data_IF_697197813561
#
_entry.id   IF_697197813561
#
_cell.length_a   1.000
_cell.length_b   1.000
_cell.length_c   1.000
_cell.angle_alpha   90.00
_cell.angle_beta   90.00
_cell.angle_gamma   90.00
#
_symmetry.space_group_name_H-M   'P 1'
#
loop_
_entity.id
_entity.type
_entity.pdbx_description
1 polymer ?
#
# COMPACT_ATOMS: atom_id res chain seq x y z
N UNK A 1 -30.82 -9.11 -6.73
CA UNK A 1 -29.84 -8.19 -5.81
C UNK A 1 -29.23 -6.86 -7.42
N UNK A 2 -29.50 -6.16 -6.52
CA UNK A 2 -28.98 -4.79 -7.47
C UNK A 2 -27.51 -4.73 -7.99
N UNK A 3 -27.69 -4.23 -8.81
CA UNK A 3 -25.90 -4.72 -9.66
C UNK A 3 -24.87 -3.91 -8.58
N UNK A 4 -23.87 -3.83 -8.48
CA UNK A 4 -22.85 -3.13 -7.66
C UNK A 4 -22.17 -2.33 -8.88
N UNK A 5 -22.32 -0.90 -8.72
CA UNK A 5 -22.21 -0.63 -9.84
C UNK A 5 -20.59 0.26 -9.57
N UNK A 6 -19.74 0.43 -10.63
CA UNK A 6 -18.04 1.15 -10.18
C UNK A 6 -17.74 2.14 -9.15
N UNK A 7 -18.55 3.25 -9.19
CA UNK A 7 -18.73 3.93 -8.45
C UNK A 7 -19.00 3.37 -6.86
N UNK A 8 -19.99 2.36 -6.73
CA UNK A 8 -20.27 1.50 -5.56
C UNK A 8 -18.71 0.60 -5.02
N UNK A 9 -17.89 0.46 -6.00
CA UNK A 9 -16.95 -0.11 -5.72
C UNK A 9 -15.77 1.09 -5.12
N UNK A 10 -15.59 1.36 -5.98
CA UNK A 10 -14.43 2.79 -5.34
C UNK A 10 -15.12 3.18 -4.24
N UNK A 11 -16.23 3.37 -3.80
CA UNK A 11 -16.73 4.42 -2.48
C UNK A 11 -16.18 2.87 -1.47
N UNK A 12 -16.42 1.85 -1.66
CA UNK A 12 -16.50 0.79 -1.26
C UNK A 12 -14.95 0.49 -0.59
N UNK A 13 -13.76 0.64 -1.63
CA UNK A 13 -12.54 0.20 -1.58
C UNK A 13 -11.68 1.68 -0.94
N UNK A 14 -12.22 2.81 -0.73
CA UNK A 14 -11.60 3.93 -0.29
C UNK A 14 -12.33 4.12 1.37
N UNK A 15 -14.08 3.58 1.74
CA UNK A 15 -14.34 3.41 2.90
C UNK A 15 -13.69 2.32 3.55
N UNK A 16 -13.44 1.01 2.86
CA UNK A 16 -13.28 -0.14 3.53
C UNK A 16 -11.48 0.50 3.94
N UNK A 17 -10.72 0.98 3.09
CA UNK A 17 -9.13 0.97 4.00
C UNK A 17 -9.73 2.28 4.93
N UNK A 18 -10.29 3.31 5.10
CA UNK A 18 -10.19 3.96 6.50
C UNK A 18 -10.86 3.43 7.24
N UNK A 19 -12.04 2.66 7.30
CA UNK A 19 -12.27 2.41 8.66
C UNK A 19 -11.63 0.91 8.82
N UNK A 20 -10.83 0.38 8.02
CA UNK A 20 -9.55 -0.95 8.30
C UNK A 20 -8.59 -0.03 9.09
N UNK A 21 -8.09 1.23 8.97
CA UNK A 21 -7.31 1.67 9.31
C UNK A 21 -7.83 2.15 10.87
N UNK A 22 -8.82 2.81 10.99
CA UNK A 22 -9.13 3.36 12.53
C UNK A 22 -10.08 2.49 13.41
N UNK A 23 -9.92 1.05 12.67
CA UNK A 23 -10.59 0.13 13.67
C UNK A 23 -9.32 -0.97 13.87
N UNK A 24 -8.09 -0.53 13.42
CA UNK A 24 -6.69 -0.74 13.31
C UNK A 24 -6.02 0.09 14.61
N UNK A 25 -5.92 0.90 14.57
CA UNK A 25 -5.30 2.19 15.54
C UNK A 25 -5.00 2.06 16.53
N UNK A 26 -6.24 1.51 17.65
CA UNK A 26 -5.50 1.50 18.72
C UNK A 26 -5.09 0.40 19.17
N UNK A 27 -4.79 -0.77 18.41
CA UNK A 27 -3.74 -1.65 18.51
C UNK A 27 -2.38 -1.76 18.34
N UNK A 28 -2.17 -0.69 17.44
CA UNK A 28 -0.67 -0.72 16.29
C UNK A 28 0.32 -1.01 17.06
N UNK A 29 0.94 -1.93 16.67
CA UNK A 29 2.59 -2.32 17.15
C UNK A 29 2.32 -2.96 18.53
N UNK A 30 1.31 -3.29 19.21
CA UNK A 30 1.32 -4.23 20.09
C UNK A 30 1.23 -5.83 19.68
N UNK A 31 2.22 -6.61 20.67
CA UNK A 31 1.57 -8.02 20.15
C UNK A 31 0.50 -8.11 20.11
N UNK A 32 0.04 -9.64 19.76
CA UNK A 32 -1.46 -10.06 19.54
C UNK A 32 -2.12 -10.41 20.89
N UNK A 33 -0.82 -10.86 21.97
CA UNK A 33 -1.10 -11.50 23.24
C UNK A 33 -1.56 -9.68 24.13
N UNK A 34 -1.31 -8.69 24.06
CA UNK A 34 -1.56 -7.67 24.51
C UNK A 34 -2.81 -7.25 24.00
N UNK A 35 -2.83 -7.30 23.12
CA UNK A 35 -4.37 -6.60 22.42
C UNK A 35 -5.25 -7.28 23.07
N UNK A 36 -5.02 -9.00 22.55
CA UNK A 36 -6.18 -9.96 23.69
C UNK A 36 -6.43 -9.44 25.47
N UNK A 37 -5.35 -9.22 26.01
CA UNK A 37 -4.96 -9.09 27.36
C UNK A 37 -6.16 -7.56 27.21
N UNK A 38 -5.86 -6.74 26.75
CA UNK A 38 -6.26 -5.43 27.09
C UNK A 38 -7.75 -5.00 26.13
N UNK A 39 -8.22 -5.67 24.95
CA UNK A 39 -8.83 -5.37 24.21
C UNK A 39 -9.99 -6.40 24.41
N UNK A 40 -9.42 -7.80 24.31
CA UNK A 40 -10.49 -9.08 24.05
C UNK A 40 -9.97 -9.22 22.93
N UNK A 41 -11.72 -8.27 22.09
CA UNK A 41 -11.95 -8.60 20.73
C UNK A 41 -11.84 -6.91 20.17
N UNK A 42 -11.91 -5.92 19.60
CA UNK A 42 -11.96 -5.13 18.62
C UNK A 42 -12.94 -5.18 17.62
N UNK A 43 -14.17 -5.21 18.09
CA UNK A 43 -15.58 -5.24 17.37
C UNK A 43 -16.27 -3.43 16.98
N UNK A 44 -15.39 -2.37 17.45
CA UNK A 44 -16.14 -1.45 16.97
C UNK A 44 -15.04 -0.11 17.12
N UNK A 45 -15.09 0.98 16.95
CA UNK A 45 -14.08 1.75 17.33
C UNK A 45 -13.69 2.32 18.57
N UNK A 46 -12.55 2.36 18.75
CA UNK A 46 -12.15 2.88 19.97
C UNK A 46 -10.75 4.05 20.11
N UNK A 47 -10.93 4.52 21.29
CA UNK A 47 -9.48 5.61 21.35
C UNK A 47 -8.05 4.87 21.09
N UNK A 48 -7.43 5.48 20.94
CA UNK A 48 -5.68 5.02 20.77
C UNK A 48 -5.71 4.77 22.58
N UNK A 49 -5.22 3.78 23.31
CA UNK A 49 -4.93 4.20 24.95
C UNK A 49 -3.75 4.87 25.01
N UNK A 50 -3.55 5.67 26.11
CA UNK A 50 -2.78 6.29 26.54
C UNK A 50 -1.25 5.77 26.79
N UNK A 51 -1.37 4.72 26.95
CA UNK A 51 0.09 3.27 26.96
C UNK A 51 0.73 3.12 25.88
N UNK A 52 0.39 3.45 24.43
CA UNK A 52 0.10 3.15 23.24
C UNK A 52 1.17 3.86 22.56
N UNK A 53 2.16 4.48 22.39
CA UNK A 53 2.74 5.59 21.84
C UNK A 53 2.24 5.56 20.42
N UNK A 54 2.00 4.85 19.57
CA UNK A 54 1.89 4.70 17.81
C UNK A 54 0.23 5.45 17.80
N UNK A 55 -0.78 5.02 18.81
CA UNK A 55 -2.26 5.51 18.94
C UNK A 55 -2.19 6.74 19.86
N UNK A 56 -1.73 6.64 20.89
CA UNK A 56 -2.29 7.57 21.85
C UNK A 56 -3.14 9.30 21.17
N UNK A 57 -2.61 9.85 19.87
CA UNK A 57 -2.80 10.94 19.76
C UNK A 57 -4.18 10.85 18.95
N UNK A 58 -4.72 9.49 18.56
CA UNK A 58 -6.21 9.44 17.93
C UNK A 58 -7.35 9.18 19.01
N UNK A 59 -8.56 9.78 18.67
CA UNK A 59 -9.69 8.83 19.31
C UNK A 59 -10.68 8.40 17.79
N UNK A 60 -12.17 7.69 19.07
CA UNK A 60 -12.11 6.70 17.82
C UNK A 60 -12.87 7.19 16.65
N UNK A 61 -12.66 6.45 15.22
CA UNK A 61 -12.92 6.68 14.27
C UNK A 61 -12.42 7.54 13.52
N UNK A 62 -10.84 8.18 14.47
CA UNK A 62 -10.03 8.84 13.41
C UNK A 62 -9.25 7.73 12.55
N UNK A 63 -8.91 8.00 11.63
CA UNK A 63 -7.70 7.06 10.66
C UNK A 63 -6.37 7.74 10.96
N UNK A 64 -5.17 6.98 10.70
CA UNK A 64 -3.95 7.41 11.05
C UNK A 64 -3.24 7.94 9.65
N UNK A 65 -1.92 7.62 9.43
CA UNK A 65 -0.88 8.05 7.90
C UNK A 65 -1.40 7.06 6.68
N UNK A 66 -1.99 5.77 7.43
CA UNK A 66 -2.35 4.91 6.21
C UNK A 66 -3.35 5.51 5.04
N UNK A 67 -4.63 6.07 5.89
CA UNK A 67 -5.71 7.14 5.23
C UNK A 67 -5.27 8.09 4.60
N UNK A 68 -4.36 9.09 5.52
CA UNK A 68 -3.98 10.28 5.25
C UNK A 68 -2.99 10.20 4.38
N UNK A 69 -2.42 9.59 3.85
CA UNK A 69 -1.54 9.49 2.46
C UNK A 69 -2.19 9.05 1.63
N UNK A 70 -3.03 7.94 1.85
CA UNK A 70 -4.01 8.13 0.57
C UNK A 70 -4.68 8.71 -0.06
N UNK A 71 -5.46 10.07 1.28
CA UNK A 71 -5.99 11.13 0.56
C UNK A 71 -5.35 12.51 -0.01
N UNK A 72 -3.76 11.99 0.53
CA UNK A 72 -2.62 13.37 -0.13
C UNK A 72 -2.37 12.61 -1.42
N UNK A 73 -2.18 10.88 -2.12
CA UNK A 73 -2.16 10.96 -3.34
C UNK A 73 -3.68 10.62 -4.26
N UNK A 74 -4.87 10.58 -3.76
CA UNK A 74 -6.03 10.96 -4.27
C UNK A 74 -6.01 12.70 -4.49
N UNK A 75 -5.75 13.21 -3.79
CA UNK A 75 -5.67 14.71 -4.46
C UNK A 75 -4.78 15.12 -5.19
N UNK A 76 -3.24 14.72 -5.57
CA UNK A 76 -2.15 14.76 -6.43
C UNK A 76 -3.24 13.91 -7.87
N UNK A 77 -3.36 12.80 -7.65
CA UNK A 77 -3.93 12.99 -9.12
C UNK A 77 -5.32 13.05 -9.91
N UNK A 78 -6.07 14.01 -8.60
CA UNK A 78 -7.23 14.84 -9.06
C UNK A 78 -6.76 15.88 -9.41
N UNK A 79 -5.30 16.75 -9.32
CA UNK A 79 -4.85 17.91 -9.48
C UNK A 79 -3.71 17.44 -10.66
N UNK A 80 -3.39 16.19 -10.79
CA UNK A 80 -2.83 15.86 -12.45
C UNK A 80 -3.52 15.38 -13.47
N UNK A 81 -4.95 15.40 -13.25
CA UNK A 81 -6.05 15.33 -14.50
C UNK A 81 -6.19 13.63 -14.33
N UNK A 82 -5.71 13.07 -13.46
CA UNK A 82 -5.20 11.34 -13.59
C UNK A 82 -4.17 11.20 -13.57
N UNK A 83 -2.86 11.41 -14.03
CA UNK A 83 -1.89 11.61 -14.05
C UNK A 83 -1.17 11.02 -12.75
N UNK A 84 -0.12 10.44 -13.12
CA UNK A 84 1.19 10.10 -12.18
C UNK A 84 1.85 10.96 -11.69
N UNK A 85 1.93 12.12 -11.21
CA UNK A 85 3.12 12.85 -11.11
C UNK A 85 3.58 12.74 -9.53
N UNK A 86 4.83 12.24 -9.18
CA UNK A 86 5.73 11.51 -8.18
C UNK A 86 6.10 13.13 -7.27
N UNK A 87 6.28 14.32 -7.73
CA UNK A 87 6.56 15.53 -7.22
C UNK A 87 5.50 16.28 -6.77
N UNK A 88 4.04 16.05 -7.31
CA UNK A 88 2.83 16.36 -7.08
C UNK A 88 2.49 15.38 -5.89
N UNK A 89 2.73 14.55 -5.45
CA UNK A 89 1.96 13.32 -4.66
C UNK A 89 3.06 13.69 -3.57
N UNK A 90 4.36 13.69 -3.95
CA UNK A 90 5.41 14.49 -2.82
C UNK A 90 4.54 15.44 -1.98
N UNK A 91 4.48 16.64 -2.79
CA UNK A 91 4.06 17.81 -1.90
C UNK A 91 2.71 17.85 -1.52
N UNK A 92 1.41 16.55 -1.71
CA UNK A 92 0.60 16.82 -1.38
C UNK A 92 0.89 16.03 0.04
N UNK A 93 1.75 14.67 -0.03
CA UNK A 93 2.09 14.22 1.29
C UNK A 93 2.88 15.09 2.46
N UNK A 94 3.80 15.61 1.92
CA UNK A 94 4.71 17.20 2.79
C UNK A 94 3.83 17.86 3.13
N UNK A 95 2.67 18.16 2.54
CA UNK A 95 1.68 19.22 3.24
C UNK A 95 0.85 18.72 4.23
N UNK A 96 0.25 17.38 4.25
CA UNK A 96 -0.50 16.57 5.17
C UNK A 96 0.38 16.33 6.45
N UNK A 97 1.69 16.10 6.64
CA UNK A 97 2.71 15.82 7.51
C UNK A 97 3.23 17.10 8.01
N UNK A 98 3.39 18.05 7.51
CA UNK A 98 2.84 19.48 8.39
C UNK A 98 2.08 19.75 9.00
N UNK A 99 1.18 19.82 7.98
CA UNK A 99 -0.54 20.03 8.48
C UNK A 99 -0.48 19.14 10.04
N UNK A 100 -0.32 17.87 9.97
CA UNK A 100 -0.84 17.09 11.30
C UNK A 100 0.65 17.17 12.44
N UNK A 101 1.83 18.15 11.94
CA UNK A 101 2.82 17.41 12.92
C UNK A 101 3.55 16.53 12.78
N UNK A 102 3.03 15.37 11.84
CA UNK A 102 3.57 13.93 12.05
C UNK A 102 4.91 13.82 12.21
N UNK A 103 5.88 14.64 11.73
CA UNK A 103 7.12 14.23 11.94
C UNK A 103 7.81 14.55 13.14
N UNK A 104 6.83 15.31 14.08
CA UNK A 104 7.03 15.56 15.67
C UNK A 104 6.78 14.79 16.38
N UNK A 105 5.52 13.86 16.28
CA UNK A 105 4.83 13.18 17.00
C UNK A 105 4.56 11.38 16.80
N UNK A 106 5.90 11.41 15.59
CA UNK A 106 6.84 10.43 15.15
C UNK A 106 5.68 8.75 15.10
N UNK A 107 4.75 9.81 13.80
CA UNK A 107 3.88 8.73 13.35
C UNK A 107 4.28 7.92 12.15
N UNK A 108 4.98 9.36 11.42
CA UNK A 108 5.96 8.67 10.31
C UNK A 108 7.01 7.28 10.39
N UNK A 109 6.73 6.50 9.57
CA UNK A 109 8.07 5.25 9.50
C UNK A 109 9.19 5.83 9.37
N UNK A 110 10.32 5.18 9.82
CA UNK A 110 12.07 6.04 9.39
C UNK A 110 11.77 6.35 8.37
N UNK A 111 11.94 5.54 6.83
CA UNK A 111 12.13 5.32 5.99
C UNK A 111 11.31 6.99 5.16
N UNK A 112 10.15 6.75 6.03
CA UNK A 112 9.24 7.69 4.91
C UNK A 112 9.52 9.60 5.62
N UNK A 113 10.03 8.97 6.83
CA UNK A 113 10.38 10.70 7.03
C UNK A 113 11.94 11.18 7.11
N UNK A 114 12.73 9.99 6.60
CA UNK A 114 13.74 10.52 5.68
C UNK A 114 13.96 11.06 4.46
N UNK A 115 13.36 10.23 4.11
CA UNK A 115 12.90 10.84 1.99
C UNK A 115 12.26 12.04 2.45
N UNK A 116 10.72 12.41 2.66
CA UNK A 116 10.22 13.69 2.53
C UNK A 116 11.34 14.39 3.38
N UNK A 117 12.05 14.05 4.59
CA UNK A 117 13.24 15.44 4.71
C UNK A 117 13.96 15.97 3.65
N UNK A 118 14.67 14.85 3.42
CA UNK A 118 15.21 15.35 1.93
C UNK A 118 14.35 16.00 0.57
N UNK A 119 13.54 15.92 0.54
CA UNK A 119 12.33 16.14 -0.62
C UNK A 119 12.35 17.43 0.05
N UNK A 120 11.78 17.91 0.99
CA UNK A 120 11.87 19.28 2.22
C UNK A 120 12.97 20.27 1.67
N UNK A 121 14.53 20.18 1.75
CA UNK A 121 15.66 20.45 1.33
C UNK A 121 15.57 21.07 -0.33
N UNK A 122 14.93 20.23 -1.18
CA UNK A 122 15.19 20.29 -2.55
C UNK A 122 15.74 19.21 -3.44
N UNK A 123 15.80 18.03 -2.36
CA UNK A 123 16.61 16.75 -3.64
C UNK A 123 15.83 16.54 -4.18
N UNK A 124 16.01 16.03 -5.74
CA UNK A 124 15.36 15.38 -6.59
C UNK A 124 14.84 13.92 -6.20
N UNK A 125 13.49 13.72 -6.35
CA UNK A 125 12.91 12.28 -6.08
C UNK A 125 14.03 11.30 -6.81
N UNK A 126 14.33 11.38 -7.94
CA UNK A 126 15.42 10.59 -8.68
C UNK A 126 16.79 10.30 -7.71
N UNK A 127 16.74 11.46 -7.04
CA UNK A 127 18.77 10.99 -6.13
C UNK A 127 18.25 9.89 -4.89
N UNK A 128 16.91 10.43 -4.57
CA UNK A 128 16.68 9.72 -3.16
C UNK A 128 17.19 8.36 -3.13
N UNK A 129 17.90 7.83 -1.96
CA UNK A 129 17.88 6.67 -1.98
C UNK A 129 17.25 5.44 -0.67
N UNK A 130 15.53 5.86 -1.11
CA UNK A 130 14.87 5.64 -0.56
C UNK A 130 14.42 3.97 -0.15
N UNK A 131 15.32 3.62 -0.01
CA UNK A 131 15.39 1.91 -0.23
C UNK A 131 14.35 0.81 0.61
N UNK A 132 13.49 1.94 1.85
CA UNK A 132 12.35 1.08 2.67
C UNK A 132 11.60 0.29 2.48
N UNK A 133 11.64 -0.79 3.05
CA UNK A 133 11.20 -2.33 3.14
C UNK A 133 9.92 -2.33 3.74
N UNK A 134 9.31 -1.16 4.15
CA UNK A 134 8.07 -1.61 5.00
C UNK A 134 7.02 -1.15 4.07
N UNK A 135 5.98 -1.46 4.23
CA UNK A 135 4.14 -1.48 3.97
C UNK A 135 3.93 0.10 3.61
N UNK A 136 4.55 1.50 3.79
CA UNK A 136 4.67 2.50 3.12
C UNK A 136 3.99 2.71 2.14
N UNK A 137 4.56 2.43 1.02
CA UNK A 137 3.75 2.24 -0.37
C UNK A 137 2.49 1.97 -0.62
N UNK A 138 1.98 0.32 0.36
CA UNK A 138 0.92 -0.31 0.18
C UNK A 138 -0.42 0.00 0.81
N UNK A 139 -0.54 0.86 1.78
CA UNK A 139 -0.57 1.30 2.80
C UNK A 139 -1.79 2.33 2.52
N UNK A 140 -0.90 2.96 1.56
CA UNK A 140 -1.81 4.81 0.51
C UNK A 140 -2.38 4.16 -0.67
N UNK A 141 -2.06 3.16 -1.39
CA UNK A 141 -2.25 2.53 -3.28
C UNK A 141 -3.64 2.82 -3.33
N UNK A 142 -4.04 2.60 -2.85
CA UNK A 142 -5.89 2.27 -2.81
C UNK A 142 -6.59 3.20 -3.81
N UNK A 143 -6.12 4.58 -3.61
CA UNK A 143 -6.74 5.62 -4.62
C UNK A 143 -6.48 5.31 -6.09
N UNK A 144 -5.19 4.92 -6.61
CA UNK A 144 -4.43 4.86 -7.55
C UNK A 144 -5.15 3.63 -8.18
N UNK A 145 -5.28 2.35 -7.35
CA UNK A 145 -5.99 1.06 -8.21
C UNK A 145 -7.31 1.56 -8.26
N UNK A 146 -8.05 2.52 -7.73
CA UNK A 146 -9.24 2.52 -8.11
C UNK A 146 -9.42 3.44 -9.38
N UNK A 147 -8.27 4.20 -10.31
CA UNK A 147 -8.53 4.67 -11.10
C UNK A 147 -7.42 3.89 -12.44
N UNK A 148 -6.50 3.45 -12.54
CA UNK A 148 -5.66 2.41 -12.94
C UNK A 148 -6.20 1.23 -13.40
N UNK A 149 -6.27 1.28 -14.86
CA UNK A 149 -6.82 -0.11 -15.19
C UNK A 149 -5.68 -1.33 -15.11
N UNK A 150 -6.13 -2.28 -15.01
CA UNK A 150 -5.50 -3.54 -14.68
C UNK A 150 -4.28 -4.23 -15.52
N UNK A 151 -4.66 -3.03 -17.17
CA UNK A 151 -4.14 -4.11 -18.03
C UNK A 151 -3.73 -3.17 -18.94
N UNK A 152 -2.75 -2.79 -19.09
CA UNK A 152 -1.31 -3.81 -19.61
C UNK A 152 -0.71 -3.98 -17.95
N UNK A 153 -0.25 -5.09 -17.66
CA UNK A 153 0.86 -4.64 -16.94
C UNK A 153 1.72 -4.46 -16.58
N UNK A 154 2.93 -4.19 -17.45
CA UNK A 154 4.21 -3.41 -17.82
C UNK A 154 3.50 -1.58 -17.32
N UNK A 155 2.70 -1.25 -17.97
CA UNK A 155 2.17 0.19 -17.54
C UNK A 155 1.86 0.16 -16.19
N UNK A 156 1.17 -0.76 -15.74
CA UNK A 156 0.33 -0.73 -14.20
C UNK A 156 1.37 -0.77 -13.24
N UNK A 157 2.38 -1.23 -13.49
CA UNK A 157 3.66 -1.62 -12.45
C UNK A 157 4.50 -0.50 -12.47
N UNK A 158 4.84 0.24 -13.56
CA UNK A 158 5.13 1.16 -13.71
C UNK A 158 4.63 2.46 -13.32
N UNK A 159 3.13 2.74 -13.19
CA UNK A 159 2.46 3.45 -12.53
C UNK A 159 2.76 4.17 -10.97
N UNK A 160 2.72 2.17 -10.69
CA UNK A 160 2.40 2.16 -9.24
C UNK A 160 4.09 2.95 -8.58
N UNK A 161 5.22 2.20 -9.49
CA UNK A 161 6.87 2.48 -9.38
C UNK A 161 6.68 4.10 -8.92
N UNK A 162 6.18 5.01 -10.19
CA UNK A 162 5.84 6.40 -9.89
C UNK A 162 5.33 6.49 -8.76
N UNK A 163 3.90 6.31 -8.05
CA UNK A 163 3.43 6.81 -7.27
C UNK A 163 4.20 6.31 -5.85
N UNK A 164 4.91 4.80 -5.80
CA UNK A 164 6.15 4.48 -3.98
C UNK A 164 7.17 5.65 -4.63
N UNK A 165 7.66 6.20 -5.60
CA UNK A 165 9.15 6.61 -5.56
C UNK A 165 9.19 7.48 -4.95
N UNK A 166 8.45 8.49 -4.21
CA UNK A 166 8.52 9.67 -3.41
C UNK A 166 9.54 8.98 -1.52
N UNK A 167 8.75 7.80 -1.36
CA UNK A 167 9.07 7.45 -0.35
C UNK A 167 9.66 5.98 -0.16
N UNK A 168 9.11 5.15 -1.29
CA UNK A 168 10.06 3.71 -1.19
C UNK A 168 10.38 3.36 -2.52
N UNK A 169 11.22 3.14 -3.00
CA UNK A 169 11.89 2.10 -4.00
C UNK A 169 12.30 1.02 -4.00
N UNK A 170 12.68 0.52 -2.69
CA UNK A 170 12.82 -1.20 -2.75
C UNK A 170 11.57 -2.05 -3.29
N UNK A 171 12.26 -3.02 -4.22
CA UNK A 171 11.65 -4.04 -4.95
C UNK A 171 10.18 -4.42 -3.97
N UNK A 172 10.49 -4.89 -2.78
CA UNK A 172 9.79 -5.35 -2.39
C UNK A 172 8.22 -5.04 -1.40
N UNK A 173 8.77 -3.08 -1.13
CA UNK A 173 7.61 -2.12 -0.85
C UNK A 173 6.76 -1.91 -2.08
N UNK A 174 7.81 -1.93 -3.37
CA UNK A 174 7.08 -1.28 -4.69
C UNK A 174 6.05 -2.73 -4.93
N UNK A 175 6.81 -3.88 -5.02
CA UNK A 175 6.05 -4.97 -5.23
C UNK A 175 4.40 -5.37 -4.21
N UNK A 176 4.91 -5.30 -2.83
CA UNK A 176 3.64 -4.85 -2.15
C UNK A 176 2.55 -4.21 -2.48
N UNK A 177 2.79 -3.07 -3.24
CA UNK A 177 2.12 -1.72 -3.76
C UNK A 177 1.50 -2.15 -4.65
N UNK A 178 2.34 -2.64 -5.71
CA UNK A 178 1.34 -3.45 -7.27
C UNK A 178 0.32 -4.50 -6.53
N UNK A 179 0.80 -5.35 -5.52
CA UNK A 179 -0.59 -6.23 -5.87
C UNK A 179 -1.33 -5.60 -4.62
N UNK A 180 -1.34 -5.39 -4.41
CA UNK A 180 -2.92 -4.36 -3.58
C UNK A 180 -3.31 -3.60 -4.26
N UNK A 181 -2.49 -2.64 -5.06
CA UNK A 181 -3.51 -1.62 -6.25
C UNK A 181 -4.24 -2.84 -7.27
N UNK A 182 -3.00 -3.78 -7.54
CA UNK A 182 -3.75 -4.18 -8.56
C UNK A 182 -4.91 -5.43 -8.24
N UNK A 183 -5.23 -5.59 -7.15
CA UNK A 183 -6.32 -6.80 -7.05
C UNK A 183 -7.65 -5.28 -6.55
N UNK A 184 -7.03 -3.74 -6.26
CA UNK A 184 -8.31 -3.14 -6.25
C UNK A 184 -8.61 -3.20 -7.78
N UNK A 185 -8.23 -2.52 -8.60
CA UNK A 185 -7.91 -2.84 -9.75
C UNK A 185 -9.50 -3.21 -10.29
N UNK A 186 -8.75 -4.68 -10.17
CA UNK A 186 -9.39 -5.51 -10.45
C UNK A 186 -10.61 -6.18 -9.81
N UNK A 187 -11.28 -5.78 -8.58
CA UNK A 187 -12.08 -5.63 -8.04
C UNK A 187 -13.13 -4.54 -8.30
N UNK A 188 -12.45 -3.53 -8.81
CA UNK A 188 -13.44 -2.09 -9.49
C UNK A 188 -13.74 -2.80 -10.70
N UNK A 189 -13.31 -3.65 -11.41
CA UNK A 189 -13.50 -4.29 -13.15
C UNK A 189 -14.57 -4.83 -12.89
N UNK A 190 -14.58 -5.60 -11.22
CA UNK A 190 -15.82 -6.33 -11.75
C UNK A 190 -15.49 -7.67 -10.93
N UNK A 191 -14.09 -8.04 -11.04
CA UNK A 191 -13.54 -9.64 -10.29
C UNK A 191 -14.33 -10.03 -8.97
N UNK A 192 -14.63 -11.27 -9.28
CA UNK A 192 -15.05 -12.04 -7.45
C UNK A 192 -13.71 -11.86 -6.86
N UNK A 193 -13.94 -11.79 -5.87
CA UNK A 193 -13.05 -12.56 -4.53
C UNK A 193 -12.10 -13.73 -5.04
N UNK A 194 -12.73 -15.06 -5.74
CA UNK A 194 -12.11 -15.77 -5.51
C UNK A 194 -11.73 -15.96 -6.80
N UNK A 195 -11.29 -15.09 -7.92
CA UNK A 195 -10.60 -15.33 -9.12
C UNK A 195 -9.56 -13.95 -8.36
N UNK A 196 -9.62 -13.18 -7.46
CA UNK A 196 -8.69 -12.08 -7.13
C UNK A 196 -7.84 -13.03 -6.67
N UNK A 197 -8.02 -13.96 -4.99
CA UNK A 197 -7.34 -14.58 -4.19
C UNK A 197 -6.58 -15.39 -5.36
N UNK A 198 -7.00 -16.02 -6.43
CA UNK A 198 -6.28 -16.89 -6.98
C UNK A 198 -4.88 -16.30 -7.88
N UNK A 199 -5.37 -15.16 -8.46
CA UNK A 199 -4.34 -14.44 -9.19
C UNK A 199 -3.56 -13.74 -8.43
N UNK A 200 -3.68 -13.05 -7.18
CA UNK A 200 -2.96 -11.85 -6.39
C UNK A 200 -1.64 -13.10 -5.95
N UNK A 201 -2.15 -14.64 -6.09
CA UNK A 201 -0.80 -15.42 -5.56
C UNK A 201 -0.05 -16.00 -6.91
N UNK A 202 -0.27 -15.26 -8.12
CA UNK A 202 0.51 -15.86 -9.27
C UNK A 202 1.27 -14.08 -9.85
N UNK A 203 0.78 -13.32 -9.43
CA UNK A 203 1.25 -11.97 -10.08
C UNK A 203 2.69 -11.67 -9.24
N UNK A 204 3.86 -12.10 -8.05
CA UNK A 204 5.03 -11.48 -8.04
C UNK A 204 6.02 -12.16 -9.15
N UNK A 205 5.46 -13.22 -9.65
CA UNK A 205 6.57 -13.71 -10.71
C UNK A 205 6.48 -13.08 -12.37
N UNK A 206 6.06 -11.91 -12.20
CA UNK A 206 6.42 -10.61 -13.45
C UNK A 206 7.33 -9.97 -13.27
N UNK A 207 8.76 -9.82 -14.24
CA UNK A 207 9.56 -9.40 -14.42
C UNK A 207 9.61 -7.91 -14.63
N UNK A 208 10.45 -6.84 -14.34
CA UNK A 208 10.08 -5.17 -13.72
C UNK A 208 10.16 -4.91 -15.00
N UNK A 209 9.53 -3.80 -15.59
CA UNK A 209 9.75 -2.45 -16.68
C UNK A 209 10.92 -2.72 -17.38
N UNK A 210 11.19 -2.78 -18.86
CA UNK A 210 12.69 -2.92 -19.70
C UNK A 210 12.65 -0.83 -19.56
N UNK A 211 13.53 -0.20 -18.64
CA UNK A 211 13.78 1.01 -18.49
C UNK A 211 12.79 1.94 -18.28
N UNK A 212 13.04 3.21 -17.46
CA UNK A 212 13.20 4.59 -17.40
C UNK A 212 13.38 5.33 -18.62
N UNK A 213 12.99 6.42 -19.26
CA UNK A 213 13.56 7.15 -20.17
C UNK A 213 15.03 7.61 -19.82
N UNK A 214 16.48 8.08 -21.00
CA UNK A 214 17.48 8.20 -20.27
C UNK A 214 17.40 9.38 -20.18
N UNK A 215 18.27 9.79 -18.88
CA UNK A 215 19.29 11.31 -18.64
C UNK A 215 20.08 10.74 -17.69
N UNK A 216 21.46 10.33 -18.08
CA UNK A 216 22.63 10.28 -17.54
C UNK A 216 23.12 8.81 -16.31
N UNK A 217 24.61 8.78 -16.33
CA UNK A 217 24.64 7.41 -16.29
C UNK A 217 25.88 6.76 -15.50
N UNK A 218 25.64 5.61 -15.49
CA UNK A 218 26.95 4.50 -14.48
C UNK A 218 27.02 4.53 -13.21
N UNK A 219 26.52 2.94 -13.03
CA UNK A 219 27.91 2.48 -12.34
C UNK A 219 27.66 0.78 -12.68
N UNK A 220 28.68 0.01 -11.91
CA UNK A 220 28.64 -1.15 -13.01
C UNK A 220 28.39 -2.31 -11.87
N UNK A 221 28.30 -3.38 -11.94
CA UNK A 221 28.08 -5.02 -11.34
C UNK A 221 28.16 -4.76 -10.34
N UNK A 222 27.28 -5.43 -9.28
CA UNK A 222 27.85 -6.49 -8.24
C UNK A 222 26.32 -7.44 -8.05
N UNK A 223 26.56 -8.45 -8.08
CA UNK A 223 26.38 -9.89 -7.74
C UNK A 223 24.68 -10.13 -8.24
N UNK A 224 25.34 -11.38 -9.10
CA UNK A 224 24.57 -12.26 -9.12
C UNK A 224 24.15 -13.65 -8.07
N UNK A 225 23.14 -13.82 -8.18
CA UNK A 225 23.19 -14.82 -6.97
C UNK A 225 21.63 -15.82 -7.65
N UNK A 226 21.54 -16.95 -7.32
CA UNK A 226 21.32 -17.89 -8.62
C UNK A 226 19.51 -18.08 -8.54
N UNK A 227 19.40 -18.19 -9.84
CA UNK A 227 17.99 -18.94 -10.89
C UNK A 227 17.94 -20.20 -10.37
N UNK A 228 17.23 -21.32 -10.25
CA UNK A 228 16.70 -21.85 -9.83
C UNK A 228 15.59 -23.13 -9.15
N UNK A 229 14.37 -22.41 -8.59
CA UNK A 229 13.51 -23.41 -7.95
C UNK A 229 12.43 -23.41 -8.10
N UNK A 230 11.64 -23.57 -9.31
CA UNK A 230 10.29 -23.57 -9.87
C UNK A 230 9.70 -24.16 -11.30
N UNK A 231 10.45 -25.62 -11.60
CA UNK A 231 10.64 -25.59 -13.01
C UNK A 231 9.62 -26.90 -12.97
N UNK A 232 8.50 -28.02 -11.66
CA UNK A 232 8.13 -28.92 -11.98
C UNK A 232 7.01 -29.15 -11.16
N UNK A 233 5.54 -29.30 -11.05
CA UNK A 233 4.76 -29.50 -10.11
C UNK A 233 4.02 -30.69 -10.45
N UNK A 234 3.94 -32.04 -9.98
CA UNK A 234 3.14 -33.32 -10.09
C UNK A 234 1.75 -33.16 -9.62
N UNK A 235 0.44 -34.17 -10.23
CA UNK A 235 -0.65 -33.50 -10.40
C UNK A 235 -1.50 -34.39 -9.49
N UNK A 236 -2.57 -34.47 -9.49
CA UNK A 236 -3.73 -35.07 -8.82
C UNK A 236 -4.74 -34.79 -7.80
N UNK A 237 -6.01 -34.08 -8.05
CA UNK A 237 -7.31 -35.09 -7.50
C UNK A 237 -7.72 -34.49 -6.25
N UNK A 238 -9.31 -34.88 -6.46
CA UNK A 238 -10.21 -34.63 -5.00
C UNK A 238 -10.73 -33.18 -4.48
N UNK A 239 -11.94 -32.69 -5.05
CA UNK A 239 -12.74 -31.87 -4.29
C UNK A 239 -13.69 -32.90 -3.84
N UNK A 240 -14.97 -32.58 -3.01
CA UNK A 240 -15.37 -31.40 -2.43
C UNK A 240 -16.04 -31.38 -0.54
N UNK A 241 -15.76 -29.94 0.20
CA UNK A 241 -17.48 -29.80 0.25
C UNK A 241 -17.16 -28.75 1.73
N UNK A 242 -17.68 -27.19 1.59
CA UNK A 242 -18.62 -26.65 2.25
C UNK A 242 -17.61 -25.45 3.21
N UNK A 243 -17.95 -24.50 2.80
CA UNK A 243 -17.56 -22.41 3.71
C UNK A 243 -17.51 -23.42 5.07
N UNK A 244 -16.47 -23.14 6.21
CA UNK A 244 -16.41 -22.28 7.16
C UNK A 244 -14.99 -22.40 7.76
N UNK A 245 -14.61 -21.66 7.90
CA UNK A 245 -13.01 -21.46 9.17
C UNK A 245 -12.22 -21.06 8.18
N UNK A 246 -11.95 -19.48 7.69
CA UNK A 246 -10.75 -18.84 7.72
C UNK A 246 -10.52 -17.80 8.95
N UNK A 247 -9.36 -17.40 9.28
CA UNK A 247 -9.19 -17.21 10.63
C UNK A 247 -8.86 -18.07 12.15
N UNK A 248 -8.37 -19.13 12.38
CA UNK A 248 -7.78 -19.75 13.71
C UNK A 248 -6.60 -20.66 12.88
N UNK A 249 -5.70 -20.57 13.37
CA UNK A 249 -4.72 -21.69 13.80
C UNK A 249 -3.46 -21.46 12.46
N UNK A 250 -2.32 -21.30 12.86
CA UNK A 250 -1.74 -21.66 14.10
C UNK A 250 -0.56 -20.09 14.02
#
# INVERSE_FOLDING_TARGET
>A
MQQITRENRILGALYGQMLGDALGMPSELWPRERVKKHFGWIDRFLDGPAENNAACYFTAAQFTDDTSMALALADALIEADGDVVPELIARNVIRWVDGFDAFNKNILGPSSKLALAEQKKGVAISELENNGVTNGAAMRVSPLGCVLPSAPLEHFCQQVWLASSPTHKSDIAVAGAVVIAWAVSKAIEGASWRRLNWRCRTLPNTPRPARAPPSAPLWPRALSWHSTWWRNPPAASRLPSRFTNWWVRE
#
